data_IF_968106397240
#
_entry.id   IF_968106397240
#
_cell.length_a   1.000
_cell.length_b   1.000
_cell.length_c   1.000
_cell.angle_alpha   90.00
_cell.angle_beta   90.00
_cell.angle_gamma   90.00
#
_symmetry.space_group_name_H-M   'P 1'
#
loop_
_entity.id
_entity.type
_entity.pdbx_description
1 polymer ?
#
# COMPACT_ATOMS: atom_id res chain seq x y z
N UNK A 1 13.31 -21.97 -13.02
CA UNK A 1 13.13 -20.13 -12.10
C UNK A 1 11.48 -20.38 -12.20
N UNK A 2 12.01 -20.06 -10.78
CA UNK A 2 10.32 -19.89 -10.31
C UNK A 2 9.29 -18.61 -10.79
N UNK A 3 8.37 -18.97 -11.41
CA UNK A 3 7.52 -17.67 -11.85
C UNK A 3 6.25 -17.71 -10.90
N UNK A 4 5.96 -16.54 -9.80
CA UNK A 4 4.82 -16.44 -9.69
C UNK A 4 3.55 -16.64 -10.77
N UNK A 5 2.43 -17.31 -10.42
CA UNK A 5 1.30 -17.50 -11.27
C UNK A 5 0.45 -16.07 -10.73
N UNK A 6 -0.10 -15.75 -12.10
CA UNK A 6 -1.80 -14.86 -11.74
C UNK A 6 -2.55 -14.91 -10.66
N UNK A 7 -3.03 -16.20 -10.24
CA UNK A 7 -4.01 -17.10 -9.39
C UNK A 7 -3.33 -16.21 -7.94
N UNK A 8 -1.58 -16.35 -8.13
CA UNK A 8 -0.69 -16.08 -7.05
C UNK A 8 -0.72 -14.64 -6.24
N UNK A 9 -0.55 -14.03 -7.71
CA UNK A 9 -0.52 -12.04 -7.66
C UNK A 9 -1.63 -11.70 -7.00
N UNK A 10 -2.89 -12.26 -7.66
CA UNK A 10 -4.18 -11.89 -7.63
C UNK A 10 -4.80 -12.29 -5.93
N UNK A 11 -4.37 -13.51 -5.07
CA UNK A 11 -4.58 -13.50 -4.37
C UNK A 11 -3.79 -12.79 -3.05
N UNK A 12 -2.26 -12.22 -3.40
CA UNK A 12 -2.01 -11.31 -2.60
C UNK A 12 -2.50 -9.73 -2.40
N UNK A 13 -2.89 -9.54 -3.90
CA UNK A 13 -3.63 -8.47 -4.24
C UNK A 13 -4.67 -8.26 -3.23
N UNK A 14 -5.61 -9.33 -3.11
CA UNK A 14 -6.50 -9.12 -2.59
C UNK A 14 -6.21 -8.87 -0.44
N UNK A 15 -5.43 -9.82 -0.12
CA UNK A 15 -4.73 -9.88 1.04
C UNK A 15 -4.31 -8.00 1.17
N UNK A 16 -3.39 -7.82 0.14
CA UNK A 16 -2.98 -6.32 0.65
C UNK A 16 -4.16 -5.64 0.51
N UNK A 17 -5.73 -5.35 0.13
CA UNK A 17 -6.54 -4.72 -0.02
C UNK A 17 -7.31 -4.67 1.23
N UNK A 18 -7.71 -6.14 2.25
CA UNK A 18 -8.01 -6.46 2.90
C UNK A 18 -6.76 -5.99 4.20
N UNK A 19 -6.07 -6.23 4.58
CA UNK A 19 -4.72 -5.60 5.28
C UNK A 19 -5.10 -4.16 5.40
N UNK A 20 -4.92 -3.17 4.03
CA UNK A 20 -5.38 -1.83 3.98
C UNK A 20 -6.20 -1.03 4.46
N UNK A 21 -7.13 -2.14 4.08
CA UNK A 21 -8.66 -1.68 4.82
C UNK A 21 -8.72 -1.96 6.43
N UNK A 22 -8.06 -2.96 7.20
CA UNK A 22 -7.76 -3.05 8.41
C UNK A 22 -7.20 -1.69 9.03
N UNK A 23 -5.66 -1.91 8.10
CA UNK A 23 -5.20 -0.56 8.87
C UNK A 23 -5.17 0.64 8.62
N UNK A 24 -6.38 1.38 7.70
CA UNK A 24 -7.43 2.71 7.42
C UNK A 24 -8.07 2.32 8.69
N UNK A 25 -9.33 1.08 9.18
CA UNK A 25 -9.83 1.22 10.32
C UNK A 25 -8.79 1.42 11.76
N UNK A 26 -7.88 1.17 12.12
CA UNK A 26 -7.23 0.91 13.05
C UNK A 26 -6.33 2.35 13.30
N UNK A 27 -6.35 2.62 12.13
CA UNK A 27 -5.25 3.82 11.98
C UNK A 27 -3.29 3.72 12.00
N UNK A 28 -3.17 2.33 11.34
CA UNK A 28 -2.07 1.80 12.22
C UNK A 28 -1.73 1.14 10.82
N UNK A 29 -0.81 1.12 10.14
CA UNK A 29 -0.29 0.46 8.94
C UNK A 29 0.63 -0.30 9.01
N UNK A 30 1.67 -0.88 10.33
CA UNK A 30 2.41 -1.16 11.00
C UNK A 30 1.64 -3.11 10.32
N UNK A 31 1.09 -3.38 9.98
CA UNK A 31 0.11 -4.64 9.66
C UNK A 31 0.29 -4.99 8.07
N UNK A 32 0.65 -3.55 7.14
CA UNK A 32 0.99 -4.16 6.13
C UNK A 32 2.25 -4.72 6.05
N UNK A 33 3.43 -4.42 6.84
CA UNK A 33 4.56 -5.27 6.59
C UNK A 33 4.74 -7.11 7.30
N UNK A 34 3.23 -7.37 7.10
CA UNK A 34 3.52 -8.83 7.52
C UNK A 34 3.40 -9.39 6.04
N UNK A 35 2.92 -8.93 5.11
CA UNK A 35 2.92 -9.70 3.27
C UNK A 35 4.16 -9.37 3.02
N UNK A 36 5.35 -8.66 3.53
CA UNK A 36 6.56 -8.83 3.00
C UNK A 36 7.61 -9.78 3.55
N UNK A 37 8.21 -9.84 2.13
CA UNK A 37 9.26 -10.93 2.60
C UNK A 37 10.17 -9.90 4.06
N UNK A 38 11.28 -10.69 4.03
CA UNK A 38 11.99 -10.32 5.27
C UNK A 38 13.41 -9.46 4.77
N UNK A 39 13.94 -9.45 3.45
CA UNK A 39 14.79 -8.85 2.51
C UNK A 39 13.91 -7.47 2.04
N UNK A 40 12.75 -7.46 2.22
CA UNK A 40 11.83 -6.39 1.53
C UNK A 40 12.67 -4.98 1.07
N UNK A 41 12.62 -4.50 -0.04
CA UNK A 41 12.71 -3.15 -0.01
C UNK A 41 11.40 -2.02 -0.36
N UNK A 42 11.40 -1.00 -0.06
CA UNK A 42 10.43 0.22 0.16
C UNK A 42 10.56 1.10 -0.55
N UNK A 43 10.69 2.17 -1.00
CA UNK A 43 11.01 3.23 -1.32
C UNK A 43 10.18 4.25 -1.95
N UNK A 44 10.26 5.59 -2.65
CA UNK A 44 9.53 6.45 -2.87
C UNK A 44 10.38 7.60 -3.84
N UNK A 45 10.17 8.27 -4.47
CA UNK A 45 10.97 9.34 -5.01
C UNK A 45 10.18 10.77 -4.54
N UNK A 46 11.40 11.54 -4.30
CA UNK A 46 10.88 12.82 -3.89
C UNK A 46 12.02 13.70 -5.43
N UNK A 47 11.08 14.98 -4.99
CA UNK A 47 12.50 15.74 -5.85
C UNK A 47 13.37 16.35 -5.34
N UNK A 48 13.78 15.76 -3.72
CA UNK A 48 15.02 16.18 -3.60
C UNK A 48 15.85 14.48 -3.33
N UNK A 49 15.31 13.88 -4.28
CA UNK A 49 16.18 12.31 -3.82
C UNK A 49 14.95 11.19 -3.95
N UNK A 50 15.80 10.35 -3.46
CA UNK A 50 15.23 8.83 -3.74
C UNK A 50 15.57 8.66 -2.35
N UNK A 51 14.23 7.86 -1.87
CA UNK A 51 14.43 7.12 0.09
C UNK A 51 14.36 5.50 -0.73
N UNK A 52 14.54 4.81 0.34
CA UNK A 52 14.52 3.39 -0.10
C UNK A 52 15.30 3.05 1.78
N UNK A 53 14.74 2.13 1.85
CA UNK A 53 14.84 0.99 3.22
C UNK A 53 14.69 -0.38 2.65
N UNK A 54 15.81 -1.00 3.28
CA UNK A 54 15.63 -2.53 2.84
C UNK A 54 15.75 -3.09 4.56
N UNK A 55 14.69 -4.17 4.74
CA UNK A 55 14.43 -5.31 5.78
C UNK A 55 12.60 -4.77 5.65
N UNK A 56 12.17 -6.21 5.88
CA UNK A 56 10.73 -5.99 6.76
C UNK A 56 10.34 -5.18 7.99
N UNK A 57 11.36 -5.37 9.20
CA UNK A 57 11.30 -4.91 10.39
C UNK A 57 11.34 -3.51 10.04
N UNK A 58 12.23 -3.04 9.67
CA UNK A 58 12.95 -1.87 9.22
C UNK A 58 11.54 -0.72 8.88
N UNK A 59 10.86 -1.71 7.75
CA UNK A 59 10.14 -0.68 6.30
C UNK A 59 9.00 -0.87 8.07
N UNK A 60 8.48 -2.08 8.95
CA UNK A 60 7.41 -1.89 9.18
C UNK A 60 7.30 -0.76 10.61
N UNK A 61 8.65 -0.51 10.90
CA UNK A 61 8.54 0.79 11.64
C UNK A 61 8.63 1.93 11.04
N UNK A 62 9.19 2.48 10.07
CA UNK A 62 9.30 3.45 9.35
C UNK A 62 8.56 3.96 8.39
N UNK A 63 8.82 2.91 7.16
CA UNK A 63 7.46 3.39 5.54
C UNK A 63 6.27 3.55 6.44
N UNK A 64 5.41 2.23 6.54
CA UNK A 64 4.51 1.57 7.20
C UNK A 64 4.15 2.04 8.78
N UNK A 65 5.08 2.22 9.48
CA UNK A 65 4.86 2.99 10.48
C UNK A 65 4.67 4.37 10.95
N UNK A 66 6.01 5.12 11.23
CA UNK A 66 6.47 6.44 11.48
C UNK A 66 5.60 7.48 10.86
N UNK A 67 6.10 6.97 9.32
CA UNK A 67 5.66 7.69 7.91
C UNK A 67 4.29 8.21 7.86
N UNK A 68 3.26 7.04 8.54
CA UNK A 68 1.86 7.10 8.09
C UNK A 68 1.23 7.58 9.44
N UNK A 69 2.15 7.94 10.70
CA UNK A 69 1.40 8.74 11.61
C UNK A 69 0.97 9.74 11.43
N UNK A 70 0.99 10.72 10.84
CA UNK A 70 0.65 11.71 9.97
C UNK A 70 -1.18 11.63 9.61
N UNK A 71 -1.07 10.36 9.50
CA UNK A 71 -2.41 10.49 8.25
C UNK A 71 -3.52 9.25 8.66
N UNK A 72 -3.78 9.29 10.42
CA UNK A 72 -4.95 8.89 10.64
C UNK A 72 -6.32 9.78 10.02
N UNK A 73 -7.13 8.50 10.21
CA UNK A 73 -8.42 9.11 9.63
C UNK A 73 -8.06 9.10 8.17
N UNK A 74 -7.11 8.42 7.14
CA UNK A 74 -7.12 9.09 6.34
C UNK A 74 -7.38 7.65 5.13
N UNK A 75 -7.99 7.54 3.91
CA UNK A 75 -7.86 5.84 3.78
C UNK A 75 -7.74 6.31 1.97
N UNK A 76 -7.59 5.32 1.23
CA UNK A 76 -6.43 4.86 0.10
C UNK A 76 -7.03 3.76 -0.91
N UNK A 77 -8.68 4.57 -1.44
CA UNK A 77 -9.35 3.55 -2.16
C UNK A 77 -8.36 3.14 -3.35
N UNK A 78 -8.73 2.27 -3.63
CA UNK A 78 -8.00 1.68 -5.16
C UNK A 78 -8.49 2.02 -6.55
N UNK A 79 -8.05 2.53 -7.67
CA UNK A 79 -8.47 3.10 -8.68
C UNK A 79 -8.06 2.10 -9.57
N UNK A 80 -7.26 1.82 -10.03
CA UNK A 80 -6.61 0.89 -10.70
C UNK A 80 -5.57 -0.54 -10.40
N UNK A 81 -5.74 -1.57 -10.72
CA UNK A 81 -4.89 -2.99 -10.64
C UNK A 81 -4.67 -3.15 -11.70
N UNK A 82 -3.10 -3.53 -11.89
CA UNK A 82 -2.84 -3.80 -13.01
C UNK A 82 -1.96 -5.42 -12.60
N UNK A 83 -2.06 -6.60 -13.17
CA UNK A 83 -1.21 -7.24 -12.45
C UNK A 83 0.00 -7.81 -13.75
N UNK A 84 0.72 -7.78 -13.72
CA UNK A 84 1.94 -8.78 -15.24
C UNK A 84 2.37 -9.88 -14.18
N UNK A 85 1.94 -10.64 -14.68
CA UNK A 85 1.77 -12.02 -13.90
C UNK A 85 3.14 -12.73 -14.87
N UNK A 86 4.34 -12.28 -15.86
CA UNK A 86 5.08 -12.08 -16.57
C UNK A 86 6.59 -11.85 -15.62
N UNK A 87 6.24 -11.10 -14.96
CA UNK A 87 7.22 -9.92 -14.43
C UNK A 87 7.22 -10.05 -12.76
N UNK A 88 5.45 -11.09 -12.43
CA UNK A 88 5.70 -11.15 -11.19
C UNK A 88 5.34 -9.69 -10.34
N UNK A 89 5.01 -9.12 -10.81
CA UNK A 89 4.62 -7.85 -10.41
C UNK A 89 3.28 -6.75 -10.60
N UNK A 90 3.04 -5.91 -9.12
CA UNK A 90 1.20 -5.55 -9.60
C UNK A 90 1.57 -4.44 -9.85
N UNK A 91 1.20 -3.39 -10.14
CA UNK A 91 0.84 -1.80 -10.24
C UNK A 91 -0.27 -1.34 -10.00
N UNK A 92 -0.63 -0.33 -9.19
CA UNK A 92 -1.62 -0.05 -8.35
C UNK A 92 -1.83 1.48 -8.29
N UNK A 93 -3.16 2.47 -8.73
CA UNK A 93 -3.39 3.43 -8.10
C UNK A 93 -4.43 3.73 -7.57
N UNK A 94 -4.18 4.46 -6.30
CA UNK A 94 -5.20 4.97 -5.64
C UNK A 94 -5.06 6.65 -5.19
N UNK A 95 -6.61 6.66 -4.86
CA UNK A 95 -6.60 8.10 -4.17
C UNK A 95 -6.14 8.80 -2.74
N UNK A 96 -5.91 9.06 -2.09
CA UNK A 96 -5.10 9.97 -1.14
C UNK A 96 -6.80 10.93 -0.49
N UNK A 97 -7.15 10.38 0.81
CA UNK A 97 -8.56 10.70 0.61
C UNK A 97 -8.52 10.79 2.24
N UNK A 98 -8.44 12.49 2.63
CA UNK A 98 -8.27 12.76 3.93
C UNK A 98 -10.02 12.73 4.99
N UNK A 99 -9.42 12.86 6.18
CA UNK A 99 -10.61 12.62 6.74
C UNK A 99 -11.81 13.77 6.29
N UNK A 100 -13.23 13.83 6.83
CA UNK A 100 -14.05 14.58 6.19
C UNK A 100 -14.03 15.08 4.87
N UNK A 101 -13.46 14.60 3.79
CA UNK A 101 -13.19 14.64 2.38
C UNK A 101 -14.72 13.83 1.83
N UNK A 102 -15.28 14.81 1.14
CA UNK A 102 -17.15 14.71 0.51
C UNK A 102 -16.42 13.18 0.22
N UNK A 103 -18.06 12.34 -0.48
CA UNK A 103 -17.76 11.09 -1.00
C UNK A 103 -17.83 11.20 -2.36
N UNK A 104 -17.41 10.78 -3.39
CA UNK A 104 -18.10 11.16 -4.35
C UNK A 104 -19.13 10.42 -4.95
N UNK A 105 -19.44 10.46 -6.19
CA UNK A 105 -20.59 9.85 -6.46
C UNK A 105 -20.39 7.95 -6.74
N UNK A 106 -19.30 7.42 -7.01
CA UNK A 106 -18.69 6.32 -6.85
C UNK A 106 -17.86 5.85 -6.00
N UNK A 107 -18.28 6.66 -4.78
CA UNK A 107 -17.77 5.96 -3.46
C UNK A 107 -16.75 6.31 -2.99
N UNK A 108 -15.71 7.10 -3.91
CA UNK A 108 -14.63 7.72 -3.50
C UNK A 108 -14.47 8.82 -2.96
N UNK A 109 -13.53 9.55 -1.94
CA UNK A 109 -13.86 10.70 -1.37
C UNK A 109 -12.35 11.45 -2.13
N UNK A 110 -13.16 12.99 -2.60
CA UNK A 110 -12.31 13.64 -2.78
C UNK A 110 -11.14 13.42 -2.67
N UNK A 111 -9.95 13.99 -3.13
CA UNK A 111 -9.12 13.91 -2.59
C UNK A 111 -8.93 16.39 -2.34
N UNK A 112 -7.90 16.37 -1.75
CA UNK A 112 -7.83 18.08 -1.47
C UNK A 112 -7.21 18.43 -2.83
#
# INVERSE_FOLDING_TARGET
>A
MAVVSREELEEMMSRWLAINTRAEQEGNWRCLADLFTEDCVYGWDTPNGKYEFTGREVIRETCVGAAMDPYQGWTYPYDKIVIDETRGEAFVTWWQTPPGAPVREDGIRDSP
#
